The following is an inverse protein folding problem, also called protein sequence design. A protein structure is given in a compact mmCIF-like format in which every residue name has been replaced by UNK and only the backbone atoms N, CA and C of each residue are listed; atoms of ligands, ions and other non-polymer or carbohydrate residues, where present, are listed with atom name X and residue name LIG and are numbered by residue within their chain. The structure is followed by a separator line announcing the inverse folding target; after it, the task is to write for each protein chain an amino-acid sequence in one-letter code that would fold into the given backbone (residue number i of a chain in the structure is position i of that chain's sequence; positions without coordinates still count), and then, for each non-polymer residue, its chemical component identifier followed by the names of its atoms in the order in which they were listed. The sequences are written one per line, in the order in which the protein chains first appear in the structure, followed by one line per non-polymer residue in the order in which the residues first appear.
data_IF_671782803374
#
_entry.id   IF_671782803374
#
_cell.length_a   1.000
_cell.length_b   1.000
_cell.length_c   1.000
_cell.angle_alpha   90.00
_cell.angle_beta   90.00
_cell.angle_gamma   90.00
#
_symmetry.space_group_name_H-M   'P 1'
#
loop_
_entity.id
_entity.type
_entity.pdbx_description
1 polymer ?
#
# COMPACT_ATOMS: atom_id res chain seq x y z
N UNK A 1 -0.89 7.56 19.87
CA UNK A 1 -1.05 8.70 18.75
C UNK A 1 -2.42 8.40 18.73
N UNK A 2 -3.30 9.73 18.68
CA UNK A 2 -4.72 9.56 18.25
C UNK A 2 -5.31 8.97 17.48
N UNK A 3 -4.75 8.54 16.16
CA UNK A 3 -4.71 8.10 15.00
C UNK A 3 -3.66 7.63 14.34
N UNK A 4 -4.04 6.52 14.13
CA UNK A 4 -2.97 5.20 13.69
C UNK A 4 -2.75 5.20 12.28
N UNK A 5 -1.56 4.80 11.46
CA UNK A 5 -1.41 5.22 9.86
C UNK A 5 -2.30 4.62 9.33
N UNK A 6 -2.55 3.22 9.56
CA UNK A 6 -3.16 2.18 9.07
C UNK A 6 -5.26 3.04 8.65
N UNK A 7 -5.33 4.14 9.77
CA UNK A 7 -6.73 4.73 9.99
C UNK A 7 -6.72 5.64 8.90
N UNK A 8 -5.39 6.42 8.90
CA UNK A 8 -5.40 7.69 7.38
C UNK A 8 -5.68 6.77 6.53
N UNK A 9 -4.83 5.49 5.66
CA UNK A 9 -4.72 4.71 4.76
C UNK A 9 -6.39 4.37 4.83
N UNK A 10 -6.80 3.89 5.45
CA UNK A 10 -8.39 3.55 5.45
C UNK A 10 -9.20 4.72 5.18
N UNK A 11 -8.64 5.85 5.35
CA UNK A 11 -9.77 7.13 5.42
C UNK A 11 -9.78 7.42 3.57
N UNK A 12 -9.13 6.75 2.67
CA UNK A 12 -9.13 6.67 0.94
C UNK A 12 -9.73 6.15 0.55
N UNK A 13 -9.94 4.72 1.06
CA UNK A 13 -10.84 4.06 0.77
C UNK A 13 -12.39 4.14 0.40
N UNK A 14 -13.23 3.86 -0.68
CA UNK A 14 -12.30 2.57 -1.66
C UNK A 14 -12.12 3.44 -3.13
N UNK A 15 -11.64 4.54 -2.64
CA UNK A 15 -10.57 5.58 -3.53
C UNK A 15 -9.51 5.13 -4.14
N UNK A 16 -8.97 5.16 -5.13
CA UNK A 16 -7.80 4.39 -5.46
C UNK A 16 -6.67 5.05 -4.31
N UNK A 17 -5.92 4.59 -4.05
CA UNK A 17 -4.26 4.60 -3.51
C UNK A 17 -3.16 3.89 -3.97
N UNK A 18 -2.09 4.54 -4.53
CA UNK A 18 -0.58 4.53 -4.43
C UNK A 18 0.05 4.97 -3.58
N UNK A 19 0.74 3.67 -2.66
CA UNK A 19 1.67 4.16 -2.09
C UNK A 19 3.09 3.65 -2.25
N UNK A 20 4.16 3.51 -2.51
CA UNK A 20 5.27 3.66 -2.82
C UNK A 20 6.50 4.02 -1.73
N UNK A 21 7.50 2.88 -1.30
CA UNK A 21 8.07 3.20 -0.47
C UNK A 21 9.30 2.96 -0.79
N UNK A 22 10.86 2.83 -0.02
CA UNK A 22 11.84 2.31 -0.44
C UNK A 22 12.50 1.36 1.04
N UNK A 23 12.54 0.23 0.63
CA UNK A 23 12.77 -0.35 2.28
C UNK A 23 14.52 -0.41 2.40
N UNK A 24 15.15 -0.03 1.73
CA UNK A 24 16.81 -0.07 1.81
C UNK A 24 16.60 1.15 3.29
N UNK A 25 15.95 2.24 3.13
CA UNK A 25 16.33 3.39 4.13
C UNK A 25 15.85 3.03 5.46
N UNK A 26 16.40 2.67 6.18
CA UNK A 26 16.35 2.09 7.23
C UNK A 26 15.47 3.01 8.64
N UNK A 27 15.74 4.22 8.75
CA UNK A 27 14.84 5.25 9.07
C UNK A 27 13.33 5.60 8.62
N UNK A 28 12.75 5.35 7.84
CA UNK A 28 12.15 6.04 7.25
C UNK A 28 10.84 4.70 7.71
N UNK A 29 11.13 3.68 8.34
CA UNK A 29 10.51 2.68 9.21
C UNK A 29 9.56 1.55 8.12
N UNK A 30 10.62 1.08 7.33
CA UNK A 30 9.97 0.44 6.35
C UNK A 30 9.13 -0.81 6.71
N UNK A 31 9.21 -1.86 7.39
CA UNK A 31 8.31 -2.88 8.38
C UNK A 31 7.15 -1.89 9.05
N UNK A 32 7.46 -1.07 9.57
CA UNK A 32 5.93 -0.26 10.12
C UNK A 32 5.32 0.62 9.05
N UNK A 33 5.59 0.45 7.79
CA UNK A 33 5.18 1.22 6.46
C UNK A 33 4.09 0.03 6.18
N UNK A 34 5.04 -0.98 6.10
CA UNK A 34 3.83 -2.22 5.65
C UNK A 34 2.89 -3.13 6.78
N UNK A 35 3.49 -2.63 7.35
CA UNK A 35 2.58 -3.02 8.55
C UNK A 35 1.01 -2.12 8.29
N UNK A 36 1.49 -1.02 8.32
CA UNK A 36 0.26 -0.26 8.21
C UNK A 36 -0.83 -0.51 6.84
N UNK A 37 0.46 -0.53 5.66
CA UNK A 37 -0.66 -0.99 4.71
C UNK A 37 -1.42 -2.09 4.61
N UNK A 38 -1.15 -3.08 5.46
CA UNK A 38 -1.20 -4.23 5.57
C UNK A 38 -2.66 -4.23 6.25
N UNK A 39 -2.95 -3.79 7.31
CA UNK A 39 -3.98 -3.04 7.99
C UNK A 39 -4.83 -2.52 7.46
N UNK A 40 -4.48 -1.05 6.84
CA UNK A 40 -5.35 -0.35 6.20
C UNK A 40 -5.99 -0.65 5.50
N UNK A 41 -5.56 -1.95 4.37
CA UNK A 41 -6.17 -2.85 3.67
C UNK A 41 -6.91 -3.57 3.15
N UNK A 42 -7.04 -4.01 4.64
CA UNK A 42 -8.37 -4.67 5.21
C UNK A 42 -9.79 -3.94 5.43
N UNK A 43 -9.56 -2.33 5.60
CA UNK A 43 -10.76 -1.71 5.21
C UNK A 43 -11.44 -1.67 3.27
N UNK A 44 -10.31 -1.62 2.63
CA UNK A 44 -10.41 -1.65 0.88
C UNK A 44 -11.34 -3.24 0.90
N UNK A 45 -10.43 -4.16 1.70
CA UNK A 45 -11.42 -5.57 1.74
C UNK A 45 -12.24 -5.89 1.93
N UNK A 46 -13.20 -5.44 2.86
CA UNK A 46 -14.52 -5.10 3.60
C UNK A 46 -15.19 -4.81 2.30
N UNK A 47 -14.88 -3.65 1.43
CA UNK A 47 -15.36 -2.48 0.71
C UNK A 47 -15.41 -3.07 -0.70
N UNK A 48 -15.02 -4.21 -0.62
CA UNK A 48 -14.41 -4.81 -2.16
C UNK A 48 -14.24 -4.17 -2.88
N UNK A 49 -12.96 -3.56 -2.48
CA UNK A 49 -11.66 -2.80 -3.47
C UNK A 49 -10.82 -2.71 -3.17
N UNK A 50 -10.20 -4.47 -2.72
CA UNK A 50 -8.45 -4.47 -2.52
C UNK A 50 -7.64 -4.18 -4.22
N UNK A 51 -8.69 -4.60 -5.21
CA UNK A 51 -7.54 -3.32 -6.54
C UNK A 51 -7.30 -1.79 -6.31
N UNK A 52 -8.10 -1.29 -5.63
CA UNK A 52 -8.16 0.34 -5.49
C UNK A 52 -6.85 0.54 -4.54
N UNK A 53 -5.71 -0.51 -3.84
CA UNK A 53 -5.01 0.00 -3.12
C UNK A 53 -4.05 -0.71 -3.75
N UNK A 54 -2.82 -0.36 -3.73
CA UNK A 54 -1.60 -0.38 -4.46
C UNK A 54 -0.57 -0.33 -3.12
N UNK A 55 0.52 -0.95 -2.96
CA UNK A 55 1.52 -0.26 -2.08
C UNK A 55 2.54 -1.27 -2.60
N UNK A 56 3.61 -0.44 -3.28
CA UNK A 56 5.25 -1.11 -3.47
C UNK A 56 6.28 -0.91 -3.09
N UNK A 57 6.70 -1.78 -2.45
CA UNK A 57 8.38 -1.12 -2.01
C UNK A 57 9.96 -2.43 -2.42
N UNK A 58 9.32 -3.03 -2.84
CA UNK A 58 9.93 -4.00 -3.84
C UNK A 58 11.10 -3.33 -4.90
N UNK A 59 11.83 -3.06 -4.31
CA UNK A 59 13.25 -2.42 -5.32
C UNK A 59 14.15 -3.06 -4.87
N UNK A 60 15.21 -3.15 -5.70
CA UNK A 60 16.29 -3.47 -5.57
C UNK A 60 16.92 -2.56 -4.76
N UNK A 61 17.25 -1.44 -4.81
CA UNK A 61 18.04 -0.57 -4.20
C UNK A 61 17.78 1.14 -4.52
N UNK A 62 18.23 2.14 -3.92
CA UNK A 62 17.97 3.33 -4.20
C UNK A 62 18.52 4.55 -2.69
N UNK A 63 18.25 5.53 -3.82
CA UNK A 63 18.84 6.67 -2.22
C UNK A 63 17.13 7.03 -2.05
N UNK A 64 17.15 7.85 -1.02
CA UNK A 64 15.65 8.48 -0.82
C UNK A 64 14.96 9.05 -1.17
N UNK A 65 15.43 9.86 -2.27
CA UNK A 65 14.81 10.54 -3.14
C UNK A 65 14.72 10.10 -4.95
N UNK A 66 14.93 9.17 -4.73
CA UNK A 66 15.25 8.03 -5.99
C UNK A 66 13.18 7.58 -6.15
N UNK A 67 13.30 7.95 -7.46
CA UNK A 67 11.59 7.56 -8.05
C UNK A 67 12.51 5.90 -9.34
N UNK A 68 12.47 5.26 -8.42
CA UNK A 68 12.84 3.68 -9.30
C UNK A 68 11.55 3.24 -10.75
N UNK A 69 12.57 2.61 -11.32
CA UNK A 69 11.53 2.25 -12.59
C UNK A 69 10.16 1.57 -12.51
N UNK A 70 10.39 0.55 -11.13
CA UNK A 70 9.54 0.15 -10.46
C UNK A 70 8.23 0.83 -9.90
N UNK A 71 8.70 1.78 -9.34
CA UNK A 71 7.46 2.44 -8.99
C UNK A 71 6.97 3.78 -9.94
N UNK A 72 7.73 3.84 -10.77
CA UNK A 72 7.29 4.63 -11.79
C UNK A 72 6.51 3.56 -12.69
N UNK A 73 6.16 2.14 -13.26
CA UNK A 73 5.10 1.62 -13.73
C UNK A 73 4.18 1.68 -13.22
N UNK A 74 4.24 1.81 -11.78
CA UNK A 74 3.11 1.25 -10.85
C UNK A 74 2.47 2.43 -10.89
N UNK A 75 2.95 3.84 -10.86
CA UNK A 75 2.15 4.73 -10.29
C UNK A 75 1.32 5.10 -11.62
N UNK A 76 2.07 5.37 -13.23
CA UNK A 76 1.50 5.07 -14.58
C UNK A 76 0.15 4.24 -13.96
N UNK A 77 -0.14 3.19 -13.65
CA UNK A 77 -0.72 2.56 -13.60
C UNK A 77 -1.96 2.83 -12.85
N UNK A 78 -1.82 3.52 -12.05
CA UNK A 78 -2.92 4.05 -11.05
C UNK A 78 -3.63 5.45 -11.39
N UNK A 79 -2.52 6.27 -11.93
CA UNK A 79 -3.46 7.15 -12.86
C UNK A 79 -3.96 6.96 -13.91
N UNK A 80 -3.93 5.99 -14.97
CA UNK A 80 -4.62 5.69 -16.02
C UNK A 80 -5.71 4.78 -15.41
N UNK A 81 -5.71 4.62 -14.49
CA UNK A 81 -7.21 3.52 -13.59
C UNK A 81 -7.91 4.87 -13.25
N UNK A 82 -7.69 5.59 -12.28
CA UNK A 82 -8.53 6.14 -11.41
C UNK A 82 -8.51 7.83 -11.85
N UNK A 83 -7.49 8.25 -12.35
CA UNK A 83 -7.98 9.61 -12.97
C UNK A 83 -7.93 9.44 -14.31
N UNK A 84 -7.56 9.08 -15.23
CA UNK A 84 -8.00 9.08 -16.94
C UNK A 84 -9.31 7.83 -17.24
N UNK A 85 -9.67 7.10 -16.14
CA UNK A 85 -10.45 6.07 -16.41
C UNK A 85 -10.50 5.40 -17.03
N UNK A 86 -9.45 5.00 -17.94
CA UNK A 86 -8.70 3.96 -18.76
C UNK A 86 -8.46 2.72 -18.06
N UNK A 87 -8.45 1.59 -18.80
CA UNK A 87 -8.75 0.02 -17.96
C UNK A 87 -6.70 -0.17 -17.70
N UNK A 88 -6.80 -0.11 -16.50
CA UNK A 88 -5.34 -0.70 -16.21
C UNK A 88 -5.37 -1.79 -15.06
N UNK A 89 -4.16 -2.47 -14.76
CA UNK A 89 -4.56 -3.21 -13.56
C UNK A 89 -3.46 -2.98 -12.32
N UNK A 90 -4.30 -2.21 -11.20
CA UNK A 90 -3.88 -2.25 -10.28
C UNK A 90 -3.90 -2.83 -8.55
N UNK A 91 -3.44 -2.48 -7.82
CA UNK A 91 -3.53 -3.07 -6.62
C UNK A 91 -2.40 -4.27 -5.91
N UNK A 92 -2.56 -4.81 -4.73
CA UNK A 92 -1.19 -5.60 -4.33
C UNK A 92 -0.59 -4.73 -3.79
N UNK A 93 0.26 -6.01 -2.70
CA UNK A 93 0.93 -5.13 -1.65
C UNK A 93 1.98 -5.74 -1.59
N UNK A 94 3.25 -5.05 -2.09
CA UNK A 94 4.45 -5.99 -2.46
C UNK A 94 5.73 -5.19 -1.82
N UNK A 95 5.91 -5.89 -0.67
CA UNK A 95 7.05 -5.81 -0.09
C UNK A 95 8.58 -6.38 -0.29
N UNK A 96 9.48 -5.58 -0.25
CA UNK A 96 10.99 -6.25 -0.07
C UNK A 96 11.16 -7.17 0.88
N UNK A 97 11.80 -8.04 1.10
CA UNK A 97 12.04 -9.57 1.74
C UNK A 97 12.92 -8.39 3.59
N UNK A 98 13.55 -7.59 3.26
CA UNK A 98 13.72 -6.22 4.04
C UNK A 98 13.02 -6.04 4.99
N UNK A 99 11.56 -5.58 4.29
CA UNK A 99 10.47 -5.02 5.23
C UNK A 99 9.23 -5.43 5.41
N UNK A 100 9.21 -6.98 4.94
CA UNK A 100 7.79 -7.19 4.76
C UNK A 100 7.83 -7.62 6.70
N UNK A 101 6.46 -7.21 6.72
CA UNK A 101 6.08 -7.73 8.28
C UNK A 101 4.35 -8.34 8.06
N UNK A 102 4.65 -9.12 9.26
CA UNK A 102 3.06 -10.01 9.32
C UNK A 102 2.36 -9.33 10.02
N UNK A 103 0.98 -9.63 8.90
CA UNK A 103 -0.39 -9.01 9.45
C UNK A 103 -0.75 -9.41 10.45
N UNK A 104 -1.09 -10.72 10.83
CA UNK A 104 -1.44 -11.41 12.52
C UNK A 104 -0.76 -10.69 13.44
N UNK A 105 0.56 -10.01 12.87
CA UNK A 105 0.95 -9.48 14.58
C UNK A 105 0.60 -7.88 14.77
N UNK A 106 -0.51 -7.53 13.81
CA UNK A 106 -1.01 -6.21 14.07
C UNK A 106 -1.98 -6.03 13.70
N UNK A 107 -3.15 -6.81 13.36
CA UNK A 107 -4.52 -7.05 12.70
C UNK A 107 -5.48 -7.59 13.98
N UNK A 108 -5.80 -7.34 14.89
CA UNK A 108 -6.11 -8.61 16.06
C UNK A 108 -8.20 -8.55 15.81
N UNK A 109 -8.73 -7.85 14.28
CA UNK A 109 -10.08 -8.13 14.43
C UNK A 109 -10.31 -9.06 13.16
N UNK A 110 -11.15 -9.67 13.02
CA UNK A 110 -12.09 -10.25 11.72
C UNK A 110 -12.63 -9.23 10.71
N UNK A 111 -11.82 -9.35 9.50
CA UNK A 111 -12.21 -8.29 8.31
C UNK A 111 -13.70 -8.58 8.07
N UNK A 112 -14.73 -8.22 8.28
CA UNK A 112 -16.42 -8.38 7.75
C UNK A 112 -16.11 -8.21 6.19
N UNK A 113 -17.37 -8.86 5.68
CA UNK A 113 -17.82 -8.63 4.14
C UNK A 113 -19.05 -7.86 4.19
N UNK A 114 -18.76 -6.51 3.33
CA UNK A 114 -19.70 -5.39 3.31
C UNK A 114 -20.67 -5.98 2.04
N UNK A 115 -21.85 -6.19 2.02
CA UNK A 115 -22.37 -6.41 0.56
C UNK A 115 -23.13 -5.01 0.32
#
# INVERSE_FOLDING_TARGET
MPVAPHEIIALVAPRGLYIMDNPHIANLGPKSAHAAALAGAEVYKALGATSSITYHSNVASGSHCEIRPEHKAQLQANIRRFLKKESATTGGLNAHSKATANKNDWVDWTTPTLN
#
